data_IF_624342796651
#
_entry.id   IF_624342796651
#
_cell.length_a   1.000
_cell.length_b   1.000
_cell.length_c   1.000
_cell.angle_alpha   90.00
_cell.angle_beta   90.00
_cell.angle_gamma   90.00
#
_symmetry.space_group_name_H-M   'P 1'
#
loop_
_entity.id
_entity.type
_entity.pdbx_description
1 polymer ?
#
# COMPACT_ATOMS: atom_id res chain seq x y z
N UNK A 1 41.38 12.22 -4.63
CA UNK A 1 40.04 12.85 -4.72
C UNK A 1 38.96 12.22 -5.18
N UNK A 2 38.31 12.20 -3.60
CA UNK A 2 37.20 11.73 -3.53
C UNK A 2 35.89 12.52 -3.44
N UNK A 3 34.72 12.10 -4.17
CA UNK A 3 33.67 13.13 -4.19
C UNK A 3 32.94 13.01 -2.76
N UNK A 4 33.17 13.87 -1.71
CA UNK A 4 32.41 14.21 -0.87
C UNK A 4 30.69 13.93 -0.81
N UNK A 5 29.84 12.62 -0.23
CA UNK A 5 28.87 12.79 0.04
C UNK A 5 28.22 13.87 1.09
N UNK A 6 27.85 15.26 0.84
CA UNK A 6 27.26 16.04 1.85
C UNK A 6 26.04 14.90 2.59
N UNK A 7 26.39 15.12 3.57
CA UNK A 7 25.38 14.67 4.70
C UNK A 7 24.22 15.97 4.97
N UNK A 8 23.83 16.83 4.29
CA UNK A 8 23.12 17.88 4.64
C UNK A 8 22.28 17.04 5.63
N UNK A 9 22.26 18.12 6.77
CA UNK A 9 21.21 17.68 7.81
C UNK A 9 20.20 18.38 7.96
N UNK A 10 19.17 18.33 7.76
CA UNK A 10 17.75 18.71 7.38
C UNK A 10 17.12 19.03 8.83
N UNK A 11 17.16 19.88 9.07
CA UNK A 11 17.22 20.28 10.49
C UNK A 11 15.52 20.85 10.37
N UNK A 12 14.78 19.78 11.23
CA UNK A 12 12.99 20.07 11.08
C UNK A 12 13.22 20.94 12.17
N UNK A 13 13.08 22.32 12.06
CA UNK A 13 12.37 23.39 13.46
C UNK A 13 11.16 23.39 13.72
N UNK A 14 10.84 22.09 14.32
CA UNK A 14 9.43 22.39 14.93
C UNK A 14 9.91 22.59 16.37
N UNK A 15 9.08 23.89 16.97
CA UNK A 15 9.34 24.61 17.95
C UNK A 15 8.63 23.20 19.14
N UNK A 16 9.55 22.52 19.93
CA UNK A 16 9.06 21.75 20.87
C UNK A 16 8.91 22.43 22.24
N UNK A 17 7.69 22.19 21.94
CA UNK A 17 6.60 23.05 23.62
C UNK A 17 5.60 22.57 23.11
N UNK A 18 4.67 21.48 24.42
CA UNK A 18 5.02 21.16 25.63
C UNK A 18 5.02 20.04 26.16
N UNK A 19 5.64 19.28 26.60
CA UNK A 19 5.19 18.29 27.73
C UNK A 19 3.95 18.59 27.91
N UNK A 20 2.71 17.84 28.01
CA UNK A 20 1.67 17.79 28.91
C UNK A 20 1.98 16.37 29.59
N UNK A 21 1.68 16.24 30.90
CA UNK A 21 1.19 14.90 31.71
C UNK A 21 -0.23 14.27 30.78
N UNK A 22 -0.25 13.32 30.67
CA UNK A 22 -1.27 12.43 30.31
C UNK A 22 -2.28 12.86 31.44
N UNK A 23 -3.53 13.18 30.70
CA UNK A 23 -4.83 12.99 31.83
C UNK A 23 -5.43 11.68 31.83
N UNK A 24 -5.68 11.35 33.05
CA UNK A 24 -6.10 9.64 33.41
C UNK A 24 -7.34 10.15 32.74
N UNK A 25 -7.51 9.01 31.46
CA UNK A 25 -8.56 9.44 31.43
C UNK A 25 -9.13 8.13 29.88
N UNK A 26 -9.21 6.92 29.72
CA UNK A 26 -9.07 6.51 27.87
C UNK A 26 -8.39 4.98 28.04
N UNK A 27 -8.37 4.62 29.09
CA UNK A 27 -8.50 2.27 28.55
C UNK A 27 -7.97 2.00 27.59
N UNK A 28 -7.31 2.33 26.40
CA UNK A 28 -7.08 1.57 25.39
C UNK A 28 -5.83 1.71 24.22
N UNK A 29 -4.91 1.56 25.40
CA UNK A 29 -3.01 1.08 25.14
C UNK A 29 -2.52 1.98 23.70
N UNK A 30 -3.06 3.51 23.62
CA UNK A 30 -2.78 4.09 22.51
C UNK A 30 -2.79 5.55 22.93
N UNK A 31 -1.80 6.30 23.47
CA UNK A 31 -1.45 7.65 23.99
C UNK A 31 -1.39 8.16 23.03
N UNK A 32 -0.93 8.20 22.40
CA UNK A 32 -0.11 9.03 20.82
C UNK A 32 -1.36 9.79 20.05
N UNK A 33 -2.14 10.32 20.29
CA UNK A 33 -3.52 10.90 18.82
C UNK A 33 -2.82 11.41 18.21
N UNK A 34 -2.69 11.66 16.85
CA UNK A 34 -2.95 12.70 15.70
C UNK A 34 -3.88 13.80 16.42
N UNK A 35 -3.23 15.03 16.18
CA UNK A 35 -3.89 16.68 15.93
C UNK A 35 -4.73 16.70 14.55
N UNK A 36 -4.25 15.93 13.46
CA UNK A 36 -4.83 16.28 11.83
C UNK A 36 -6.34 15.22 11.79
N UNK A 37 -5.97 14.47 12.45
CA UNK A 37 -7.19 13.44 12.49
C UNK A 37 -7.21 12.23 13.74
N UNK A 38 -8.31 11.53 13.79
CA UNK A 38 -8.72 10.25 14.71
C UNK A 38 -7.83 9.25 14.96
N UNK A 39 -6.99 9.33 14.45
CA UNK A 39 -6.23 8.20 14.47
C UNK A 39 -5.13 8.61 15.96
N UNK A 40 -4.97 7.63 16.56
CA UNK A 40 -4.03 7.68 17.86
C UNK A 40 -3.21 6.10 17.48
N UNK A 41 -2.24 6.62 18.07
CA UNK A 41 -1.11 5.07 18.08
C UNK A 41 -0.45 4.55 19.98
N UNK A 42 0.21 3.28 19.62
CA UNK A 42 0.79 2.97 20.80
C UNK A 42 2.17 3.84 20.88
N UNK A 43 2.45 3.54 19.88
CA UNK A 43 3.96 4.14 20.17
C UNK A 43 4.37 5.82 19.55
N UNK A 44 5.13 6.58 20.09
CA UNK A 44 5.13 8.19 19.74
C UNK A 44 5.77 8.13 18.33
N UNK A 45 6.97 6.81 17.98
CA UNK A 45 7.76 6.46 16.43
C UNK A 45 6.44 6.58 15.23
N UNK A 46 5.28 5.60 15.56
CA UNK A 46 4.26 5.60 14.97
C UNK A 46 3.73 6.58 14.40
N UNK A 47 3.62 7.24 15.33
CA UNK A 47 2.60 8.86 15.65
C UNK A 47 3.28 10.03 14.29
N UNK A 48 4.74 9.75 15.14
CA UNK A 48 5.38 10.73 14.31
C UNK A 48 5.45 10.36 12.62
N UNK A 49 6.16 9.27 11.94
CA UNK A 49 5.80 9.05 11.26
C UNK A 49 4.66 8.70 10.35
N UNK A 50 3.46 8.89 11.30
CA UNK A 50 2.04 9.10 10.64
C UNK A 50 1.70 10.50 10.48
N UNK A 51 2.25 11.75 11.36
CA UNK A 51 2.32 13.15 10.82
C UNK A 51 3.29 13.45 9.49
N UNK A 52 3.90 12.62 9.20
CA UNK A 52 4.28 13.13 7.86
C UNK A 52 3.43 12.72 6.69
N UNK A 53 2.63 12.37 6.10
CA UNK A 53 1.56 12.05 5.68
C UNK A 53 0.54 13.25 5.63
N UNK A 54 0.68 13.97 6.80
CA UNK A 54 0.00 15.34 6.57
C UNK A 54 0.59 16.67 5.96
N UNK A 55 1.83 16.15 6.26
CA UNK A 55 2.66 17.47 5.87
C UNK A 55 3.18 16.89 4.22
N UNK A 56 3.00 16.03 4.16
CA UNK A 56 3.62 15.50 2.90
C UNK A 56 5.08 15.23 2.31
N UNK A 57 5.52 15.30 3.74
CA UNK A 57 7.31 14.87 3.56
C UNK A 57 7.49 13.32 3.44
N UNK A 58 8.32 13.40 2.74
CA UNK A 58 8.63 11.97 1.66
C UNK A 58 10.24 11.83 2.81
N UNK A 59 11.11 11.38 3.53
CA UNK A 59 12.36 11.39 3.98
C UNK A 59 12.91 10.60 3.17
N UNK A 60 12.46 9.75 2.37
CA UNK A 60 13.23 8.75 1.73
C UNK A 60 13.23 8.36 0.17
N UNK A 61 14.01 9.09 -0.59
CA UNK A 61 13.86 9.55 -1.63
C UNK A 61 15.07 7.93 -2.42
N UNK A 62 14.53 7.54 -3.55
CA UNK A 62 14.86 6.57 -4.74
C UNK A 62 16.22 7.08 -5.12
N UNK A 63 17.27 6.27 -5.55
CA UNK A 63 18.23 6.99 -5.74
C UNK A 63 18.36 6.51 -7.79
N UNK A 64 16.70 6.31 -8.00
CA UNK A 64 16.79 5.27 -9.16
C UNK A 64 15.50 6.02 -10.01
N UNK A 65 14.63 6.96 -9.32
CA UNK A 65 13.32 7.70 -10.16
C UNK A 65 12.75 8.38 -8.84
N UNK A 66 12.51 9.32 -9.28
CA UNK A 66 11.90 10.56 -8.12
C UNK A 66 10.77 10.60 -7.77
N UNK A 67 10.58 8.84 -6.93
CA UNK A 67 10.02 8.52 -6.05
C UNK A 67 10.31 8.96 -4.54
N UNK A 68 9.99 9.60 -3.71
CA UNK A 68 10.11 9.27 -2.45
C UNK A 68 9.29 8.53 -1.33
N UNK A 69 10.10 8.16 -0.15
CA UNK A 69 8.73 7.07 0.94
C UNK A 69 8.91 7.68 2.17
N UNK A 70 8.22 7.43 2.91
CA UNK A 70 7.56 7.35 4.46
C UNK A 70 8.79 6.59 4.90
N UNK A 71 8.94 5.21 4.78
CA UNK A 71 10.14 5.11 5.60
C UNK A 71 11.60 4.18 4.53
N UNK A 72 12.35 3.79 5.59
CA UNK A 72 13.22 3.32 4.87
C UNK A 72 12.71 1.25 4.17
N UNK A 73 11.72 0.87 5.01
CA UNK A 73 11.69 -0.43 4.67
C UNK A 73 10.60 -0.10 3.34
N UNK A 74 9.75 0.62 3.09
CA UNK A 74 9.29 1.12 1.85
C UNK A 74 10.09 1.23 0.72
N UNK A 75 11.01 2.00 1.10
CA UNK A 75 12.02 2.55 -0.20
C UNK A 75 12.68 0.89 -0.55
N UNK A 76 12.80 0.36 0.29
CA UNK A 76 13.81 -0.78 0.35
C UNK A 76 12.81 -2.00 -0.88
N UNK A 77 11.44 -1.84 -0.34
CA UNK A 77 10.32 -2.66 -1.43
C UNK A 77 10.45 -2.16 -2.80
N UNK A 78 10.18 -0.99 -2.56
CA UNK A 78 10.67 -0.12 -3.91
C UNK A 78 11.88 -0.65 -4.76
N UNK A 79 12.47 -0.40 -4.51
CA UNK A 79 13.81 -0.62 -5.00
C UNK A 79 14.11 -2.10 -6.04
N UNK A 80 13.43 -3.12 -5.16
CA UNK A 80 13.15 -4.06 -5.95
C UNK A 80 12.42 -3.87 -7.19
N UNK A 81 11.70 -2.79 -7.68
CA UNK A 81 11.28 -2.59 -8.80
C UNK A 81 12.37 -2.28 -9.98
N UNK A 82 13.02 -1.87 -9.42
CA UNK A 82 14.49 -1.27 -10.89
C UNK A 82 15.14 -2.47 -10.69
N UNK A 83 15.47 -3.28 -9.38
CA UNK A 83 16.65 -3.91 -9.60
C UNK A 83 15.99 -5.59 -9.94
N UNK A 84 14.89 -5.63 -10.31
CA UNK A 84 14.17 -6.79 -10.34
C UNK A 84 14.18 -7.89 -8.81
N UNK A 85 14.77 -7.81 -7.99
CA UNK A 85 15.28 -8.45 -7.05
C UNK A 85 13.94 -9.04 -6.92
N UNK A 86 13.70 -11.12 -6.41
CA UNK A 86 12.75 -11.23 -5.97
C UNK A 86 12.90 -12.53 -5.10
N UNK A 87 13.13 -11.98 -3.55
CA UNK A 87 13.41 -12.93 -2.84
C UNK A 87 12.71 -13.65 -2.34
N UNK A 88 11.59 -13.95 -2.23
CA UNK A 88 10.25 -14.65 -1.92
C UNK A 88 9.64 -15.73 -2.78
N UNK A 89 10.52 -16.79 -3.04
CA UNK A 89 10.20 -17.97 -3.37
C UNK A 89 9.27 -18.79 -3.18
N UNK A 90 8.03 -19.35 -4.16
CA UNK A 90 7.48 -20.55 -4.06
C UNK A 90 7.55 -22.08 -4.10
N UNK A 91 7.59 -22.42 -3.04
CA UNK A 91 7.94 -24.06 -2.87
C UNK A 91 7.69 -24.86 -3.99
N UNK A 92 6.51 -24.60 -4.21
CA UNK A 92 5.54 -25.44 -4.99
C UNK A 92 5.79 -25.51 -6.64
N UNK A 93 6.29 -24.18 -6.52
CA UNK A 93 5.92 -24.33 -8.56
C UNK A 93 7.37 -22.86 -9.06
N UNK A 94 7.95 -22.79 -7.36
CA UNK A 94 9.38 -22.23 -8.14
C UNK A 94 9.26 -20.56 -8.49
N UNK A 95 8.34 -20.39 -8.78
CA UNK A 95 7.79 -18.62 -8.97
C UNK A 95 8.27 -17.30 -7.44
N UNK A 96 8.46 -16.77 -7.98
CA UNK A 96 9.43 -16.09 -7.48
C UNK A 96 8.42 -13.96 -7.12
N UNK A 97 8.69 -13.39 -5.67
CA UNK A 97 7.93 -12.26 -5.59
C UNK A 97 9.16 -11.62 -5.18
N UNK A 98 8.46 -10.29 -5.34
CA UNK A 98 9.46 -9.10 -4.60
C UNK A 98 8.58 -8.89 -2.78
N UNK A 99 7.97 -9.32 -2.97
CA UNK A 99 6.84 -8.91 -1.30
C UNK A 99 6.42 -10.63 -0.91
N UNK A 100 7.00 -10.43 0.60
CA UNK A 100 6.05 -11.55 1.07
C UNK A 100 4.92 -12.09 1.18
N UNK A 101 4.12 -10.76 1.01
CA UNK A 101 2.33 -11.03 1.08
C UNK A 101 2.01 -11.69 -0.24
N UNK A 102 2.53 -10.79 -1.51
CA UNK A 102 2.44 -11.39 -2.93
C UNK A 102 2.62 -13.09 -2.78
N UNK A 103 3.79 -13.25 -1.89
CA UNK A 103 4.21 -15.14 -1.78
C UNK A 103 2.52 -15.73 -1.33
N UNK A 104 2.68 -15.15 -0.61
CA UNK A 104 1.40 -15.62 0.55
C UNK A 104 0.50 -16.01 -0.40
N UNK A 105 -0.30 -14.54 -1.10
CA UNK A 105 -1.35 -14.48 -1.20
C UNK A 105 -1.36 -15.44 -2.46
N UNK A 106 -0.24 -15.89 -3.35
CA UNK A 106 -0.03 -16.51 -4.72
C UNK A 106 -0.59 -18.40 -4.14
N UNK A 107 0.05 -18.53 -2.97
CA UNK A 107 0.26 -20.06 -2.10
C UNK A 107 -1.47 -20.22 -1.68
N UNK A 108 -2.08 -19.21 -1.32
CA UNK A 108 -3.35 -19.13 -1.02
C UNK A 108 -4.38 -19.50 -2.16
N UNK A 109 -3.89 -18.33 -3.28
CA UNK A 109 -4.65 -18.60 -4.37
C UNK A 109 -4.67 -19.96 -5.40
N UNK A 110 -3.56 -20.16 -5.67
CA UNK A 110 -3.06 -21.31 -6.70
C UNK A 110 -2.79 -22.68 -6.20
N UNK A 111 -2.30 -22.67 -4.87
CA UNK A 111 -2.38 -24.17 -4.43
C UNK A 111 -3.15 -24.67 -3.34
N UNK A 112 -3.78 -23.52 -2.86
CA UNK A 112 -5.11 -23.83 -1.45
C UNK A 112 -6.43 -23.22 -2.10
N UNK A 113 -6.86 -22.83 -3.55
CA UNK A 113 -8.25 -22.27 -4.28
C UNK A 113 -8.83 -21.72 -3.02
N UNK A 114 -7.63 -20.83 -2.32
CA UNK A 114 -8.84 -20.14 -1.09
C UNK A 114 -9.09 -18.88 -1.64
N UNK A 115 -10.47 -18.76 -1.76
CA UNK A 115 -11.19 -17.71 -2.21
C UNK A 115 -11.50 -16.85 -0.69
N UNK A 116 -11.58 -16.61 0.42
CA UNK A 116 -12.40 -15.91 1.46
C UNK A 116 -12.97 -14.59 1.56
N UNK A 117 -13.53 -13.75 0.75
CA UNK A 117 -14.02 -12.69 0.11
C UNK A 117 -15.07 -12.63 -0.78
N UNK A 118 -15.93 -12.94 -0.48
CA UNK A 118 -17.66 -13.45 -1.24
C UNK A 118 -17.82 -12.03 -1.41
N UNK A 119 -18.56 -11.66 -2.31
CA UNK A 119 -19.76 -10.85 -2.81
C UNK A 119 -20.77 -11.19 -1.92
N UNK A 120 -21.51 -9.98 -1.28
CA UNK A 120 -22.83 -10.23 -0.56
C UNK A 120 -24.00 -10.03 -1.42
N UNK A 121 -23.68 -9.82 -2.14
CA UNK A 121 -24.99 -9.52 -3.58
C UNK A 121 -25.09 -10.76 -4.44
N UNK A 122 -24.12 -11.37 -5.15
CA UNK A 122 -24.26 -12.18 -6.28
C UNK A 122 -23.24 -13.67 -5.66
N UNK A 123 -22.35 -13.41 -4.50
CA UNK A 123 -21.82 -14.71 -3.95
C UNK A 123 -20.59 -14.84 -4.43
N UNK A 124 -20.32 -14.30 -5.89
CA UNK A 124 -18.63 -14.39 -6.01
C UNK A 124 -17.63 -14.20 -5.28
N UNK A 125 -16.95 -15.22 -5.02
CA UNK A 125 -15.56 -15.45 -4.49
C UNK A 125 -14.09 -14.95 -4.97
N UNK A 126 -13.52 -14.04 -4.38
CA UNK A 126 -12.81 -13.28 -4.81
C UNK A 126 -10.91 -13.98 -3.61
N UNK A 127 -9.84 -14.14 -4.18
CA UNK A 127 -8.80 -14.09 -3.33
C UNK A 127 -8.56 -13.04 -2.75
N UNK A 128 -8.68 -12.00 -3.24
CA UNK A 128 -8.22 -10.47 -2.71
C UNK A 128 -9.33 -9.53 -2.61
N UNK A 129 -9.41 -8.60 -1.58
CA UNK A 129 -10.39 -7.74 -1.00
C UNK A 129 -10.76 -6.90 -1.90
N UNK A 130 -9.63 -6.42 -2.71
CA UNK A 130 -9.24 -5.77 -3.62
C UNK A 130 -10.27 -5.53 -4.83
N UNK A 131 -9.89 -7.08 -5.19
CA UNK A 131 -10.83 -7.30 -6.39
C UNK A 131 -12.03 -7.39 -5.90
N UNK A 132 -12.35 -8.22 -4.41
CA UNK A 132 -14.23 -7.66 -4.43
C UNK A 132 -14.69 -6.10 -4.33
N UNK A 133 -13.71 -5.46 -4.06
CA UNK A 133 -14.28 -3.98 -3.89
C UNK A 133 -14.41 -3.67 -5.21
N UNK A 134 -13.13 -3.67 -6.28
CA UNK A 134 -13.44 -3.31 -7.41
C UNK A 134 -14.64 -4.08 -8.29
N UNK A 135 -14.68 -5.50 -7.69
CA UNK A 135 -16.25 -6.08 -8.61
C UNK A 135 -17.66 -5.27 -8.07
N UNK A 136 -17.61 -4.87 -6.78
CA UNK A 136 -18.64 -4.63 -6.23
C UNK A 136 -19.46 -3.32 -6.61
N UNK A 137 -17.98 -2.21 -6.83
CA UNK A 137 -18.01 -0.99 -7.71
C UNK A 137 -18.62 -1.07 -9.21
N UNK A 138 -18.16 -1.78 -9.88
CA UNK A 138 -18.65 -1.97 -11.47
C UNK A 138 -19.56 -2.89 -11.68
N UNK A 139 -20.11 -4.02 -10.53
CA UNK A 139 -21.25 -4.51 -11.43
C UNK A 139 -22.17 -4.39 -10.84
N UNK A 140 -22.18 -3.91 -9.65
CA UNK A 140 -23.35 -3.58 -8.19
C UNK A 140 -23.57 -1.73 -8.21
N UNK A 141 -22.67 -1.22 -8.06
CA UNK A 141 -22.91 0.11 -8.06
C UNK A 141 -22.99 0.98 -9.02
N UNK A 142 -22.38 0.45 -9.97
CA UNK A 142 -22.57 1.28 -11.18
C UNK A 142 -21.55 2.97 -11.48
N UNK A 143 -20.39 2.27 -11.05
CA UNK A 143 -19.22 3.98 -10.81
C UNK A 143 -18.95 4.16 -12.13
N UNK A 144 -18.99 5.73 -12.72
CA UNK A 144 -19.30 6.72 -13.96
C UNK A 144 -17.98 6.42 -14.48
N UNK A 145 -16.86 6.46 -13.93
CA UNK A 145 -15.62 6.72 -14.23
C UNK A 145 -14.36 6.12 -14.87
N UNK A 146 -15.07 4.78 -15.76
CA UNK A 146 -14.45 4.66 -16.80
C UNK A 146 -15.70 4.00 -17.76
N UNK A 147 -15.45 4.72 -18.81
CA UNK A 147 -16.60 4.16 -20.10
C UNK A 147 -15.13 3.57 -21.13
N UNK A 148 -16.18 2.09 -20.72
CA UNK A 148 -15.65 1.59 -22.19
C UNK A 148 -15.42 1.33 -23.17
N UNK A 149 -14.50 2.05 -24.04
CA UNK A 149 -14.77 1.72 -25.26
C UNK A 149 -14.52 0.83 -25.58
N UNK A 150 -15.34 -0.25 -25.79
CA UNK A 150 -15.50 -1.79 -26.63
C UNK A 150 -16.90 -2.39 -27.09
N UNK A 151 -17.78 -1.21 -27.54
CA UNK A 151 -18.65 -1.59 -28.53
C UNK A 151 -17.74 -2.04 -29.56
N UNK A 152 -17.63 -3.38 -30.39
CA UNK A 152 -17.02 -3.89 -31.28
C UNK A 152 -17.91 -3.75 -31.81
N UNK A 153 -18.01 -3.38 -33.25
CA UNK A 153 -19.27 -3.72 -34.44
C UNK A 153 -19.15 -4.75 -35.07
N UNK A 154 -20.34 -5.55 -34.79
CA UNK A 154 -20.83 -6.82 -35.11
C UNK A 154 -20.83 -6.80 -37.07
N UNK A 155 -19.37 -7.31 -37.36
CA UNK A 155 -19.43 -7.54 -38.63
C UNK A 155 -19.77 -9.32 -38.58
N UNK A 156 -21.38 -9.29 -39.20
CA UNK A 156 -22.04 -10.42 -39.62
C UNK A 156 -21.20 -11.30 -40.48
N UNK A 157 -21.39 -12.61 -40.77
CA UNK A 157 -21.05 -13.50 -41.51
C UNK A 157 -21.02 -12.83 -43.38
N UNK A 158 -19.98 -13.29 -43.93
CA UNK A 158 -19.79 -12.37 -45.32
C UNK A 158 -20.03 -13.89 -46.02
N UNK A 159 -21.00 -13.47 -47.27
CA UNK A 159 -21.52 -14.49 -48.05
C UNK A 159 -20.71 -14.60 -49.13
N UNK A 160 -20.32 -16.42 -49.50
CA UNK A 160 -19.73 -16.53 -50.43
C UNK A 160 -19.35 -15.77 -51.76
#
# INVERSE_FOLDING_TARGET
PGPGSNSQSLTLRHTNTLSHPPAPGGGNGRPYTCPYCTKCFTYPSHQRRHLLRHTGVRLHPCQFCDKSFLTPSELTVHTRTHTGERPFGCAQCGKRFARSGNLRAHQRDVHMGKRPFACTECGKRFAHRGNLRVHNHRVHQGDPYYMDDQQEPDIGPNPI
#
